data_IF_627454514111
#
_entry.id   IF_627454514111
#
_cell.length_a   1.000
_cell.length_b   1.000
_cell.length_c   1.000
_cell.angle_alpha   90.00
_cell.angle_beta   90.00
_cell.angle_gamma   90.00
#
_symmetry.space_group_name_H-M   'P 1'
#
loop_
_entity.id
_entity.type
_entity.pdbx_description
1 polymer ?
#
# COMPACT_ATOMS: atom_id res chain seq x y z
N UNK A 1 -20.20 -2.14 33.08
CA UNK A 1 -19.09 -2.05 32.39
C UNK A 1 -19.15 -3.31 31.47
N UNK A 2 -19.19 -2.93 30.19
CA UNK A 2 -19.55 -3.75 28.97
C UNK A 2 -18.15 -4.09 28.46
N UNK A 3 -17.82 -5.19 28.89
CA UNK A 3 -16.29 -5.75 28.22
C UNK A 3 -16.74 -5.80 26.58
N UNK A 4 -15.83 -5.37 26.04
CA UNK A 4 -16.31 -5.28 24.51
C UNK A 4 -16.39 -6.67 23.93
N UNK A 5 -17.61 -7.38 23.51
CA UNK A 5 -17.96 -8.73 22.98
C UNK A 5 -16.58 -9.13 22.04
N UNK A 6 -16.22 -10.33 22.46
CA UNK A 6 -15.08 -11.35 21.13
C UNK A 6 -15.51 -11.32 20.06
N UNK A 7 -16.81 -10.95 19.51
CA UNK A 7 -17.01 -10.81 18.07
C UNK A 7 -16.00 -9.75 17.03
N UNK A 8 -15.30 -8.64 17.65
CA UNK A 8 -15.04 -7.77 16.97
C UNK A 8 -13.93 -7.97 16.18
N UNK A 9 -13.11 -8.67 16.56
CA UNK A 9 -11.70 -8.59 16.41
C UNK A 9 -11.86 -10.19 14.94
N UNK A 10 -12.28 -11.02 15.59
CA UNK A 10 -12.50 -12.22 14.99
C UNK A 10 -13.30 -12.11 13.12
N UNK A 11 -14.28 -11.14 13.36
CA UNK A 11 -15.09 -10.64 12.28
C UNK A 11 -13.65 -9.82 10.94
N UNK A 12 -13.39 -8.99 12.27
CA UNK A 12 -11.94 -8.25 11.21
C UNK A 12 -11.13 -9.01 10.80
N UNK A 13 -10.50 -9.89 11.80
CA UNK A 13 -9.39 -10.97 10.66
C UNK A 13 -10.30 -11.81 9.37
N UNK A 14 -10.97 -12.70 9.86
CA UNK A 14 -12.22 -13.23 9.01
C UNK A 14 -12.55 -12.01 7.39
N UNK A 15 -12.62 -10.67 7.66
CA UNK A 15 -12.94 -10.15 6.44
C UNK A 15 -11.42 -9.74 5.96
N UNK A 16 -10.53 -9.16 6.56
CA UNK A 16 -9.73 -9.13 5.90
C UNK A 16 -8.59 -10.64 5.68
N UNK A 17 -8.92 -11.29 5.71
CA UNK A 17 -8.28 -12.44 5.08
C UNK A 17 -9.22 -12.93 3.55
N UNK A 18 -10.60 -12.59 3.64
CA UNK A 18 -11.63 -12.75 2.46
C UNK A 18 -11.44 -12.41 1.55
N UNK A 19 -11.10 -11.04 1.53
CA UNK A 19 -10.54 -10.09 0.66
C UNK A 19 -9.68 -10.68 -0.63
N UNK A 20 -8.71 -10.70 -0.27
CA UNK A 20 -7.44 -11.38 -0.85
C UNK A 20 -7.79 -12.63 -1.63
N UNK A 21 -8.38 -13.12 -0.87
CA UNK A 21 -9.25 -14.87 -2.08
C UNK A 21 -10.09 -14.66 -2.63
N UNK A 22 -11.33 -13.50 -2.14
CA UNK A 22 -11.93 -13.53 -3.46
C UNK A 22 -11.28 -12.82 -4.52
N UNK A 23 -10.08 -11.26 -4.43
CA UNK A 23 -9.80 -10.95 -5.48
C UNK A 23 -8.91 -12.49 -6.20
N UNK A 24 -8.11 -13.09 -5.55
CA UNK A 24 -7.51 -14.74 -6.39
C UNK A 24 -8.95 -14.99 -6.90
N UNK A 25 -9.82 -15.49 -6.54
CA UNK A 25 -10.55 -15.72 -7.20
C UNK A 25 -11.27 -15.14 -8.65
N UNK A 26 -11.46 -13.98 -8.26
CA UNK A 26 -11.71 -13.00 -9.79
C UNK A 26 -11.20 -13.22 -10.75
N UNK A 27 -9.41 -13.14 -10.17
CA UNK A 27 -8.44 -12.90 -11.16
C UNK A 27 -8.51 -14.43 -12.24
N UNK A 28 -8.13 -15.63 -11.68
CA UNK A 28 -8.62 -16.85 -11.68
C UNK A 28 -9.86 -17.52 -12.81
N UNK A 29 -10.66 -16.69 -12.32
CA UNK A 29 -12.23 -17.31 -12.49
C UNK A 29 -12.77 -16.52 -14.06
N UNK A 30 -12.40 -15.42 -13.88
CA UNK A 30 -12.99 -14.27 -14.38
C UNK A 30 -12.49 -14.01 -15.79
N UNK A 31 -12.87 -14.28 -16.87
CA UNK A 31 -11.63 -13.73 -17.88
C UNK A 31 -11.88 -12.72 -18.07
N UNK A 32 -10.63 -11.99 -18.97
CA UNK A 32 -10.58 -10.23 -19.53
C UNK A 32 -11.49 -10.04 -20.20
N UNK A 33 -12.53 -10.68 -20.87
CA UNK A 33 -13.65 -10.01 -21.84
C UNK A 33 -14.54 -10.08 -20.83
N UNK A 34 -14.87 -10.95 -19.83
CA UNK A 34 -15.86 -10.59 -18.79
C UNK A 34 -16.18 -9.54 -17.73
N UNK A 35 -16.62 -8.08 -18.99
CA UNK A 35 -16.91 -6.90 -18.19
C UNK A 35 -17.96 -6.62 -16.88
N UNK A 36 -18.78 -6.99 -17.53
CA UNK A 36 -19.97 -7.13 -16.60
C UNK A 36 -19.86 -8.10 -15.33
N UNK A 37 -19.28 -9.53 -15.48
CA UNK A 37 -18.66 -9.81 -14.21
C UNK A 37 -17.57 -9.45 -13.57
N UNK A 38 -16.81 -8.70 -14.66
CA UNK A 38 -16.00 -7.70 -13.34
C UNK A 38 -15.78 -6.87 -12.80
N UNK A 39 -17.36 -6.28 -13.11
CA UNK A 39 -17.81 -5.03 -12.44
C UNK A 39 -18.94 -5.56 -11.33
N UNK A 40 -19.24 -6.65 -11.06
CA UNK A 40 -20.10 -7.31 -10.15
C UNK A 40 -19.08 -8.03 -8.91
N UNK A 41 -17.98 -8.24 -9.89
CA UNK A 41 -17.24 -8.71 -8.51
C UNK A 41 -16.75 -7.94 -7.52
N UNK A 42 -16.00 -6.54 -8.44
CA UNK A 42 -15.41 -5.35 -8.22
C UNK A 42 -16.46 -4.96 -6.74
N UNK A 43 -17.99 -4.43 -7.17
CA UNK A 43 -19.10 -4.42 -6.25
C UNK A 43 -18.86 -5.02 -5.30
N UNK A 44 -18.81 -7.00 -5.15
CA UNK A 44 -18.65 -7.37 -4.32
C UNK A 44 -17.71 -6.99 -3.03
N UNK A 45 -16.05 -6.88 -3.96
CA UNK A 45 -15.15 -6.17 -2.95
C UNK A 45 -15.25 -5.25 -2.26
N UNK A 46 -15.52 -4.69 -2.82
CA UNK A 46 -16.01 -2.70 -2.13
C UNK A 46 -16.89 -3.23 -1.40
N UNK A 47 -18.25 -3.95 -0.82
CA UNK A 47 -18.69 -4.49 0.04
C UNK A 47 -18.34 -4.92 0.96
N UNK A 48 -17.22 -6.06 0.81
CA UNK A 48 -16.27 -6.25 1.82
C UNK A 48 -15.13 -5.74 2.50
N UNK A 49 -15.04 -4.77 1.85
CA UNK A 49 -13.92 -3.48 1.85
C UNK A 49 -14.73 -2.53 2.83
N UNK A 50 -15.98 -2.29 2.48
CA UNK A 50 -16.75 -1.34 3.36
C UNK A 50 -16.92 -2.15 4.63
N UNK A 51 -17.56 -3.45 4.59
CA UNK A 51 -17.62 -3.99 5.82
C UNK A 51 -16.52 -4.01 7.39
N UNK A 52 -15.00 -4.15 6.27
CA UNK A 52 -14.21 -4.48 6.76
C UNK A 52 -13.91 -2.78 7.57
N UNK A 53 -14.42 -1.97 6.89
CA UNK A 53 -14.27 -0.40 7.83
C UNK A 53 -14.78 -0.31 8.62
N UNK A 54 -16.74 -0.52 8.39
CA UNK A 54 -17.42 -0.18 9.65
C UNK A 54 -17.07 -1.28 10.77
N UNK A 55 -16.49 -2.53 10.66
CA UNK A 55 -15.74 -3.84 12.22
C UNK A 55 -14.68 -2.75 12.51
N UNK A 56 -14.01 -2.14 12.12
CA UNK A 56 -12.73 -1.63 11.99
C UNK A 56 -13.44 -0.39 13.15
N UNK A 57 -14.34 0.47 12.58
CA UNK A 57 -14.91 1.60 13.52
C UNK A 57 -15.48 0.98 14.73
N UNK A 58 -15.84 -0.01 14.47
CA UNK A 58 -16.68 -0.43 15.88
C UNK A 58 -16.16 -1.39 16.41
N UNK A 59 -14.47 -1.61 16.79
CA UNK A 59 -14.27 -2.16 17.47
C UNK A 59 -13.34 -1.26 18.55
N UNK A 60 -12.92 -2.33 19.20
CA UNK A 60 -11.82 -1.86 20.90
C UNK A 60 -10.96 -1.25 20.20
N UNK A 61 -9.93 -1.41 19.14
CA UNK A 61 -8.65 -1.10 19.04
C UNK A 61 -8.37 0.52 19.10
N UNK A 62 -6.62 0.58 19.18
CA UNK A 62 -6.38 2.24 19.35
C UNK A 62 -6.60 2.87 18.19
N UNK A 63 -7.53 4.26 17.67
CA UNK A 63 -7.50 4.84 17.28
C UNK A 63 -6.01 4.93 15.71
N UNK A 64 -5.06 5.14 16.51
CA UNK A 64 -3.86 4.63 15.81
C UNK A 64 -3.84 3.51 14.94
N UNK A 65 -4.39 2.52 15.51
CA UNK A 65 -4.18 1.19 14.82
C UNK A 65 -5.29 1.23 13.90
N UNK A 66 -6.69 1.72 14.16
CA UNK A 66 -7.71 1.50 12.85
C UNK A 66 -7.33 2.89 11.94
N UNK A 67 -6.13 3.61 12.04
CA UNK A 67 -6.03 4.50 10.80
C UNK A 67 -5.06 3.72 10.28
N UNK A 68 -4.05 3.45 10.93
CA UNK A 68 -2.81 2.58 10.00
C UNK A 68 -4.02 1.43 9.28
N UNK A 69 -4.56 0.49 9.74
CA UNK A 69 -4.97 -0.96 9.12
C UNK A 69 -6.32 -0.14 7.71
N UNK A 70 -6.45 0.69 7.82
CA UNK A 70 -7.14 1.30 7.43
C UNK A 70 -6.88 1.95 5.91
N UNK A 71 -5.22 2.87 6.23
CA UNK A 71 -4.38 3.69 4.92
C UNK A 71 -3.76 2.15 4.30
N UNK A 72 -3.35 1.54 4.90
CA UNK A 72 -2.96 0.06 4.09
C UNK A 72 -4.01 -0.59 3.15
N UNK A 73 -4.90 -1.27 3.98
CA UNK A 73 -5.80 -1.75 3.35
C UNK A 73 -6.96 -0.79 2.06
N UNK A 74 -6.19 0.48 2.01
CA UNK A 74 -6.77 1.35 0.84
C UNK A 74 -6.59 0.89 -0.26
N UNK A 75 -5.24 1.04 0.21
CA UNK A 75 -4.01 1.06 -0.95
C UNK A 75 -4.06 -0.19 -1.63
N UNK A 76 -4.15 -1.05 -0.88
CA UNK A 76 -4.32 -2.83 -1.40
C UNK A 76 -5.98 -2.67 -2.12
N UNK A 77 -6.45 -2.04 -1.70
CA UNK A 77 -8.14 -2.10 -2.50
C UNK A 77 -7.89 -1.66 -3.89
N UNK A 78 -7.43 -0.54 -4.04
CA UNK A 78 -7.30 0.09 -5.22
C UNK A 78 -6.45 -0.25 -5.98
N UNK A 79 -5.53 -0.90 -5.49
CA UNK A 79 -4.66 -1.92 -6.54
C UNK A 79 -5.27 -2.95 -6.67
N UNK A 80 -6.14 -3.92 -5.99
CA UNK A 80 -7.26 -4.99 -6.36
C UNK A 80 -7.89 -4.64 -7.38
N UNK A 81 -8.47 -3.36 -7.21
CA UNK A 81 -9.67 -2.83 -8.35
C UNK A 81 -9.17 -2.43 -9.56
N UNK A 82 -7.91 -2.00 -9.50
CA UNK A 82 -7.02 -1.35 -10.38
C UNK A 82 -7.11 -2.54 -11.78
N UNK A 83 -6.35 -3.81 -10.94
CA UNK A 83 -6.05 -5.04 -11.76
C UNK A 83 -7.10 -5.28 -12.33
N UNK A 84 -8.31 -5.74 -11.41
CA UNK A 84 -9.64 -6.23 -12.46
C UNK A 84 -10.13 -5.34 -13.16
N UNK A 85 -10.65 -4.19 -12.82
CA UNK A 85 -11.09 -3.56 -13.65
C UNK A 85 -10.68 -2.73 -14.91
N UNK A 86 -9.21 -1.94 -14.78
CA UNK A 86 -8.84 -1.13 -15.76
C UNK A 86 -7.57 -2.26 -16.42
N UNK A 87 -6.54 -2.78 -15.95
CA UNK A 87 -5.53 -3.71 -16.08
C UNK A 87 -6.26 -5.07 -16.96
N UNK A 88 -7.37 -5.22 -16.02
CA UNK A 88 -7.90 -6.51 -16.63
C UNK A 88 -7.22 -7.86 -16.27
N UNK A 89 -6.53 -8.29 -15.15
CA UNK A 89 -5.68 -9.16 -15.41
C UNK A 89 -6.58 -10.55 -15.06
N UNK A 90 -6.24 -11.29 -15.75
CA UNK A 90 -6.08 -12.85 -16.03
C UNK A 90 -5.87 -13.82 -15.08
N UNK A 91 -6.12 -15.05 -15.36
CA UNK A 91 -4.90 -16.37 -15.23
C UNK A 91 -3.72 -16.20 -15.43
N UNK A 92 -3.37 -15.54 -16.61
CA UNK A 92 -2.51 -15.98 -17.49
C UNK A 92 -0.96 -14.70 -16.70
N UNK A 93 -1.82 -13.60 -16.44
CA UNK A 93 -1.05 -12.22 -15.80
C UNK A 93 -0.49 -12.83 -14.63
N UNK A 94 -0.84 -13.97 -13.88
CA UNK A 94 -0.35 -14.44 -12.42
C UNK A 94 1.01 -14.81 -12.67
N UNK A 95 1.50 -15.50 -13.87
CA UNK A 95 2.90 -15.62 -14.57
C UNK A 95 3.98 -14.76 -14.40
N UNK A 96 5.10 -14.92 -14.01
CA UNK A 96 6.10 -14.13 -14.15
C UNK A 96 6.41 -13.48 -15.45
N UNK A 97 6.63 -12.78 -16.02
CA UNK A 97 7.16 -12.28 -17.63
C UNK A 97 7.84 -13.52 -18.33
N UNK A 98 9.16 -14.14 -17.83
CA UNK A 98 9.63 -15.60 -18.18
C UNK A 98 8.88 -16.72 -18.24
N UNK A 99 7.92 -16.73 -17.20
CA UNK A 99 6.84 -18.28 -17.10
C UNK A 99 6.16 -18.25 -17.69
N UNK A 100 5.54 -16.64 -18.07
CA UNK A 100 4.68 -16.44 -19.41
C UNK A 100 5.36 -16.89 -20.91
N UNK A 101 6.52 -16.57 -21.26
CA UNK A 101 7.58 -16.68 -22.32
C UNK A 101 7.62 -18.05 -22.69
N UNK A 102 7.61 -18.64 -21.42
CA UNK A 102 7.90 -20.29 -21.76
C UNK A 102 7.05 -21.51 -21.24
N UNK A 103 5.50 -20.82 -21.53
CA UNK A 103 4.69 -21.19 -21.58
C UNK A 103 4.49 -22.07 -20.13
N UNK A 104 4.52 -22.09 -19.38
CA UNK A 104 4.31 -22.77 -18.06
C UNK A 104 3.27 -22.71 -17.76
N UNK A 105 2.46 -24.19 -17.16
CA UNK A 105 1.21 -24.57 -16.91
C UNK A 105 1.20 -24.85 -15.06
N UNK A 106 0.76 -24.03 -14.32
CA UNK A 106 0.25 -24.08 -13.16
C UNK A 106 -1.23 -25.04 -12.79
N UNK A 107 -1.32 -25.39 -12.04
CA UNK A 107 -2.47 -26.01 -11.19
C UNK A 107 -2.62 -25.29 -10.42
N UNK A 108 -3.81 -25.47 -10.70
CA UNK A 108 -5.69 -24.21 -9.75
C UNK A 108 -5.05 -23.61 -8.56
N UNK A 109 -4.28 -24.48 -7.46
CA UNK A 109 -4.10 -24.03 -6.26
C UNK A 109 -2.93 -23.42 -6.55
N UNK A 110 -2.29 -23.29 -7.28
CA UNK A 110 -0.89 -22.79 -7.10
C UNK A 110 -1.27 -21.25 -7.93
N UNK A 111 -2.28 -21.09 -8.69
CA UNK A 111 -2.75 -19.93 -9.24
C UNK A 111 -3.83 -18.92 -8.07
N UNK A 112 -4.62 -19.75 -7.46
CA UNK A 112 -4.95 -19.21 -5.89
C UNK A 112 -4.04 -18.25 -5.62
N UNK A 113 -2.73 -19.30 -5.07
CA UNK A 113 -1.66 -18.78 -4.09
C UNK A 113 -0.84 -17.68 -4.96
N UNK A 114 -0.62 -17.84 -5.66
CA UNK A 114 0.20 -16.57 -6.38
C UNK A 114 -0.93 -15.29 -6.87
N UNK A 115 -2.14 -15.57 -6.99
CA UNK A 115 -3.08 -14.46 -7.02
C UNK A 115 -3.23 -13.94 -5.76
N UNK A 116 -3.14 -14.45 -4.70
CA UNK A 116 -3.54 -14.19 -3.52
C UNK A 116 -1.84 -13.11 -2.98
N UNK A 117 -0.75 -13.85 -3.49
CA UNK A 117 0.43 -13.02 -3.30
C UNK A 117 0.67 -11.69 -4.37
N UNK A 118 -0.10 -11.73 -5.62
CA UNK A 118 -0.72 -10.68 -6.23
C UNK A 118 -1.10 -9.49 -5.44
N UNK A 119 -2.27 -9.77 -5.24
CA UNK A 119 -3.07 -9.05 -4.09
C UNK A 119 -1.93 -7.54 -3.80
N UNK A 120 -0.57 -8.46 -2.50
CA UNK A 120 -0.16 -7.70 -1.69
C UNK A 120 1.41 -7.40 -2.73
N UNK A 121 0.97 -7.14 -3.79
CA UNK A 121 2.64 -6.93 -4.68
C UNK A 121 2.28 -5.50 -5.39
N UNK A 122 1.81 -4.82 -4.56
CA UNK A 122 1.98 -2.88 -5.21
C UNK A 122 2.47 -3.01 -6.23
N UNK A 123 4.27 -3.30 -6.16
CA UNK A 123 4.76 -2.85 -7.46
C UNK A 123 4.70 -3.75 -8.67
N UNK A 124 4.24 -5.09 -8.28
CA UNK A 124 3.90 -6.01 -9.26
C UNK A 124 5.34 -6.57 -9.92
N UNK A 125 6.24 -6.72 -8.93
CA UNK A 125 7.21 -7.21 -9.06
C UNK A 125 7.95 -8.81 -9.48
N UNK A 126 8.53 -8.63 -10.91
CA UNK A 126 8.16 -9.77 -12.07
C UNK A 126 7.17 -9.69 -13.01
N UNK A 127 6.07 -9.40 -12.65
CA UNK A 127 4.54 -9.29 -13.22
C UNK A 127 4.80 -8.48 -14.21
N UNK A 128 3.08 -8.76 -14.89
CA UNK A 128 3.36 -7.81 -15.97
C UNK A 128 2.67 -6.16 -15.39
N UNK A 129 3.45 -5.47 -16.10
CA UNK A 129 3.67 -3.59 -15.84
C UNK A 129 4.27 -3.65 -14.26
N UNK A 130 5.58 -4.22 -13.94
CA UNK A 130 6.37 -3.92 -13.11
C UNK A 130 6.66 -2.15 -12.90
N UNK A 131 6.83 -1.55 -11.74
CA UNK A 131 7.08 -0.53 -11.15
C UNK A 131 8.82 -0.72 -11.49
N UNK A 132 9.31 -0.25 -12.38
CA UNK A 132 10.99 -0.61 -12.35
C UNK A 132 11.94 0.62 -11.43
N UNK A 133 12.42 -0.01 -10.26
CA UNK A 133 13.33 1.38 -9.84
C UNK A 133 14.35 0.22 -9.18
N UNK A 134 15.72 0.84 -9.74
CA UNK A 134 16.95 0.26 -9.75
C UNK A 134 16.92 -0.96 -10.02
N UNK A 135 18.15 -1.90 -11.18
CA UNK A 135 18.61 -2.67 -11.74
C UNK A 135 18.09 -3.84 -10.73
N UNK A 136 17.96 -4.92 -10.67
CA UNK A 136 17.57 -6.28 -9.62
C UNK A 136 19.23 -6.40 -9.58
N UNK A 137 20.02 -6.12 -8.32
CA UNK A 137 21.25 -6.81 -7.98
C UNK A 137 21.25 -8.69 -7.51
N UNK A 138 21.50 -9.14 -7.53
CA UNK A 138 21.51 -10.37 -7.02
C UNK A 138 22.31 -10.19 -5.99
N UNK A 139 22.09 -10.20 -4.67
CA UNK A 139 22.81 -9.74 -3.14
C UNK A 139 22.81 -11.41 -2.46
N UNK A 140 23.96 -11.18 -1.75
CA UNK A 140 23.89 -12.65 -0.59
C UNK A 140 22.54 -12.18 0.29
N UNK A 141 21.95 -13.20 0.56
CA UNK A 141 20.61 -13.08 1.31
C UNK A 141 21.06 -13.13 2.87
N UNK A 142 22.29 -13.37 3.44
CA UNK A 142 22.92 -12.89 4.76
C UNK A 142 23.21 -11.28 4.95
N UNK A 143 23.70 -10.80 4.15
CA UNK A 143 24.18 -9.51 4.01
C UNK A 143 22.70 -8.52 3.62
N UNK A 144 22.37 -8.71 2.76
CA UNK A 144 20.84 -8.41 2.65
C UNK A 144 20.00 -8.26 4.13
N UNK A 145 19.94 -9.68 4.28
CA UNK A 145 19.19 -9.55 5.62
C UNK A 145 19.56 -8.33 6.74
N UNK A 146 21.14 -8.69 7.01
CA UNK A 146 21.76 -8.18 8.03
C UNK A 146 21.26 -6.20 7.66
N UNK A 147 21.35 -5.83 6.07
CA UNK A 147 21.51 -4.70 5.59
C UNK A 147 20.10 -4.17 6.12
N UNK A 148 18.81 -5.08 5.71
CA UNK A 148 17.72 -4.47 6.47
C UNK A 148 17.15 -4.29 7.45
N UNK A 149 17.89 -5.01 9.04
CA UNK A 149 17.58 -5.41 10.51
C UNK A 149 18.61 -3.80 10.52
N UNK A 150 19.24 -3.93 10.35
CA UNK A 150 20.30 -2.40 10.62
C UNK A 150 19.54 -0.82 10.11
N UNK A 151 18.87 -1.22 8.47
CA UNK A 151 17.92 -0.38 8.15
C UNK A 151 16.83 -0.13 9.35
N UNK A 152 15.66 -0.94 9.39
CA UNK A 152 14.76 -1.27 10.25
C UNK A 152 15.17 -0.43 11.91
N UNK A 153 15.86 -1.21 12.16
CA UNK A 153 16.80 -0.58 13.66
C UNK A 153 16.89 1.12 13.48
N UNK A 154 17.44 1.41 12.54
CA UNK A 154 18.03 2.93 12.54
C UNK A 154 16.14 3.40 11.81
N UNK A 155 15.66 3.31 11.41
CA UNK A 155 14.19 3.49 11.38
C UNK A 155 13.33 3.38 12.46
N UNK A 156 13.46 2.85 13.37
CA UNK A 156 12.90 2.53 14.71
C UNK A 156 13.52 3.42 15.57
N UNK A 157 14.28 3.72 15.96
CA UNK A 157 15.21 4.85 16.71
C UNK A 157 14.50 6.08 16.11
N UNK A 158 14.87 6.35 14.69
CA UNK A 158 13.96 7.89 14.80
C UNK A 158 12.72 8.15 14.92
N UNK A 159 11.96 7.07 14.70
CA UNK A 159 10.77 7.12 14.88
C UNK A 159 10.21 7.24 16.30
N UNK A 160 10.88 6.34 16.84
CA UNK A 160 10.80 6.06 18.86
C UNK A 160 11.18 7.67 19.10
N UNK A 161 12.46 8.76 18.25
CA UNK A 161 12.61 9.70 19.05
C UNK A 161 11.38 10.62 18.59
N UNK A 162 10.83 10.60 17.80
CA UNK A 162 9.68 11.18 16.59
C UNK A 162 8.66 11.47 17.86
N UNK A 163 8.00 9.95 18.54
CA UNK A 163 7.43 9.61 19.45
C UNK A 163 7.47 10.02 20.68
N UNK A 164 8.99 9.89 20.64
CA UNK A 164 9.23 11.46 22.32
C UNK A 164 9.31 12.54 22.69
N UNK A 165 8.58 13.19 21.71
CA UNK A 165 8.78 14.46 21.56
C UNK A 165 7.67 15.13 22.07
N UNK A 166 7.51 16.23 22.69
CA UNK A 166 6.38 16.60 23.94
C UNK A 166 4.75 16.53 22.91
N UNK A 167 3.38 16.01 23.52
CA UNK A 167 2.84 16.55 22.64
C UNK A 167 2.29 17.78 22.86
N UNK A 168 1.97 18.24 21.42
CA UNK A 168 1.31 20.17 21.39
C UNK A 168 0.55 20.23 22.05
N UNK A 169 0.68 21.51 22.40
CA UNK A 169 0.07 22.06 23.35
C UNK A 169 -1.63 22.12 22.80
N UNK A 170 -2.52 22.39 23.93
CA UNK A 170 -4.04 22.15 23.21
C UNK A 170 -4.26 23.31 22.48
N UNK A 171 -3.80 24.68 22.72
CA UNK A 171 -3.91 25.56 22.00
C UNK A 171 -3.75 25.49 20.66
N UNK A 172 -2.57 24.82 20.28
CA UNK A 172 -2.33 24.79 18.49
C UNK A 172 -3.65 23.76 18.25
N UNK A 173 -4.08 23.56 18.44
CA UNK A 173 -5.14 22.13 18.29
C UNK A 173 -6.55 22.55 18.32
N UNK A 174 -7.16 23.70 18.08
CA UNK A 174 -8.45 23.89 18.81
C UNK A 174 -9.25 23.65 17.19
N UNK A 175 -10.80 23.33 17.34
CA UNK A 175 -11.69 23.12 16.14
C UNK A 175 -11.45 24.17 15.48
N UNK A 176 -11.28 25.39 15.91
CA UNK A 176 -11.22 26.66 15.01
C UNK A 176 -10.47 26.91 13.66
N UNK A 177 -8.74 26.23 14.74
CA UNK A 177 -7.72 26.06 13.87
C UNK A 177 -7.47 25.14 12.82
N UNK A 178 -8.88 24.28 12.79
CA UNK A 178 -8.52 22.99 11.70
C UNK A 178 -9.17 23.31 10.57
N UNK A 179 -9.36 24.84 10.09
CA UNK A 179 -9.64 25.51 8.83
C UNK A 179 -8.43 25.16 7.69
N UNK A 180 -8.74 25.20 6.95
CA UNK A 180 -8.31 25.67 5.49
C UNK A 180 -8.17 26.91 4.82
N UNK A 181 -8.92 27.33 5.22
CA UNK A 181 -9.60 28.47 4.70
C UNK A 181 -9.67 29.80 5.62
N UNK A 182 -9.70 29.84 6.79
CA UNK A 182 -9.72 30.88 7.51
C UNK A 182 -8.20 31.16 8.15
N UNK A 183 -7.50 31.93 7.45
CA UNK A 183 -5.83 31.93 7.80
C UNK A 183 -5.83 33.57 8.38
N UNK A 184 -6.51 33.98 8.44
CA UNK A 184 -7.12 35.49 9.32
C UNK A 184 -6.50 35.73 11.12
N UNK A 185 -7.25 34.41 11.40
CA UNK A 185 -7.00 34.11 12.76
C UNK A 185 -5.69 33.46 13.54
N UNK A 186 -4.91 33.04 12.68
CA UNK A 186 -3.51 32.30 12.55
C UNK A 186 -2.42 33.29 13.04
N UNK A 187 -2.14 32.66 14.29
CA UNK A 187 -0.68 33.30 14.94
C UNK A 187 0.46 32.69 14.41
N UNK A 188 1.74 33.38 14.44
CA UNK A 188 3.06 33.28 13.93
C UNK A 188 3.28 31.67 14.25
N UNK A 189 3.15 31.36 15.74
CA UNK A 189 3.48 30.32 16.24
C UNK A 189 2.55 29.36 15.36
N UNK A 190 0.79 29.12 15.14
CA UNK A 190 0.35 28.20 14.53
C UNK A 190 0.88 27.82 13.01
N UNK A 191 1.34 29.26 12.40
CA UNK A 191 1.78 28.97 11.26
C UNK A 191 3.29 27.82 11.02
N UNK A 192 4.06 28.22 12.01
CA UNK A 192 5.09 27.40 12.22
C UNK A 192 4.76 25.92 13.11
N UNK A 193 4.03 25.27 13.65
CA UNK A 193 3.31 24.23 13.98
C UNK A 193 2.96 23.67 12.94
N UNK A 194 1.88 24.24 11.95
CA UNK A 194 1.23 23.74 10.80
C UNK A 194 2.36 23.18 9.97
N UNK A 195 3.36 23.76 9.90
CA UNK A 195 4.39 23.34 8.42
C UNK A 195 5.31 22.72 9.43
N UNK A 196 5.52 22.13 10.39
CA UNK A 196 6.72 21.38 10.87
C UNK A 196 5.48 20.00 11.40
N UNK A 197 4.36 20.16 11.92
CA UNK A 197 3.62 18.91 11.65
C UNK A 197 3.13 18.52 10.53
N UNK A 198 3.59 19.31 9.36
CA UNK A 198 2.85 18.76 7.78
C UNK A 198 4.91 17.90 7.48
N UNK A 199 5.47 18.51 7.73
CA UNK A 199 6.73 18.40 7.34
C UNK A 199 7.39 16.46 8.24
N UNK A 200 6.96 16.73 9.65
CA UNK A 200 6.55 15.80 10.42
C UNK A 200 5.85 14.49 9.71
N UNK A 201 4.98 14.72 10.09
CA UNK A 201 3.87 13.59 8.85
C UNK A 201 4.83 12.99 7.53
N UNK A 202 5.03 14.21 7.02
CA UNK A 202 5.97 13.32 5.50
C UNK A 202 7.01 12.42 6.02
N UNK A 203 7.73 12.93 7.33
CA UNK A 203 8.90 12.09 7.54
C UNK A 203 8.36 10.46 8.22
N UNK A 204 7.34 10.89 9.12
CA UNK A 204 7.14 9.38 9.76
C UNK A 204 6.62 8.74 8.99
N UNK A 205 5.92 9.11 7.76
CA UNK A 205 5.23 8.48 6.41
C UNK A 205 6.24 7.52 5.66
N UNK A 206 7.62 7.98 5.66
CA UNK A 206 8.46 7.80 4.98
C UNK A 206 9.08 6.47 5.68
N UNK A 207 9.67 6.80 6.85
CA UNK A 207 10.13 5.99 7.87
C UNK A 207 9.28 4.52 8.19
N UNK A 208 8.22 4.68 8.54
CA UNK A 208 7.44 3.63 8.38
C UNK A 208 7.22 2.69 7.21
N UNK A 209 7.15 3.52 5.92
CA UNK A 209 6.77 2.32 4.92
C UNK A 209 8.33 1.87 4.88
N UNK A 210 9.10 2.51 5.14
CA UNK A 210 10.69 1.79 4.75
C UNK A 210 11.03 0.51 5.98
N UNK A 211 10.43 0.74 7.02
CA UNK A 211 9.92 0.04 8.45
C UNK A 211 9.86 -1.33 8.22
N UNK A 212 8.62 -0.79 7.42
CA UNK A 212 7.39 -2.09 7.20
C UNK A 212 8.09 -3.14 6.01
N UNK A 213 8.55 -2.41 5.14
CA UNK A 213 9.41 -3.02 3.51
C UNK A 213 10.33 -3.82 4.57
N UNK A 214 11.22 -3.05 5.09
CA UNK A 214 12.64 -3.73 5.33
C UNK A 214 12.41 -5.17 6.04
N UNK A 215 11.36 -4.77 7.03
CA UNK A 215 10.94 -6.11 7.89
C UNK A 215 10.45 -7.45 7.57
N UNK A 216 9.38 -6.89 6.87
CA UNK A 216 8.75 -7.99 5.85
C UNK A 216 9.82 -8.12 4.77
N UNK A 217 10.71 -8.19 3.44
CA UNK A 217 11.51 -8.25 3.13
C UNK A 217 12.90 -9.15 3.86
N UNK A 218 13.23 -8.52 5.10
CA UNK A 218 14.27 -9.70 6.09
C UNK A 218 13.22 -11.21 6.07
N UNK A 219 12.61 -10.67 6.85
CA UNK A 219 11.54 -11.98 7.62
C UNK A 219 11.47 -12.97 5.99
N UNK A 220 10.73 -12.73 4.99
CA UNK A 220 10.67 -13.12 3.67
C UNK A 220 11.82 -13.84 3.33
N UNK A 221 13.00 -12.89 3.12
CA UNK A 221 14.22 -13.65 2.85
C UNK A 221 14.81 -15.07 3.54
N UNK A 222 14.63 -14.49 4.98
CA UNK A 222 15.15 -15.15 5.93
C UNK A 222 14.46 -16.87 6.11
N UNK A 223 13.29 -16.95 5.99
CA UNK A 223 12.07 -17.61 5.63
C UNK A 223 12.47 -18.96 4.45
N UNK A 224 13.35 -18.14 3.42
CA UNK A 224 13.27 -18.60 1.96
C UNK A 224 12.24 -18.47 1.27
N UNK A 225 11.63 -17.43 1.73
CA UNK A 225 10.41 -17.35 0.61
C UNK A 225 10.28 -16.40 -0.57
N UNK A 226 11.14 -15.66 -0.36
CA UNK A 226 12.04 -15.16 -1.44
C UNK A 226 13.39 -14.82 -1.98
N UNK A 227 13.79 -14.52 -2.78
CA UNK A 227 15.32 -13.85 -3.22
C UNK A 227 15.27 -12.41 -3.16
N UNK A 228 16.45 -12.07 -2.13
CA UNK A 228 16.79 -10.48 -2.04
C UNK A 228 16.44 -10.10 -3.06
N UNK A 229 16.21 -9.96 -4.64
CA UNK A 229 16.18 -9.50 -5.80
C UNK A 229 14.49 -9.37 -6.49
N UNK A 230 13.99 -10.13 -5.41
CA UNK A 230 12.46 -10.13 -5.75
C UNK A 230 11.87 -8.87 -4.79
N UNK A 231 12.46 -8.38 -3.70
CA UNK A 231 12.56 -6.96 -2.67
C UNK A 231 13.43 -5.81 -3.36
N UNK A 232 12.77 -4.84 -4.67
CA UNK A 232 14.17 -4.04 -5.32
C UNK A 232 13.63 -2.50 -3.85
N UNK A 233 14.31 -1.82 -4.23
CA UNK A 233 14.09 0.16 -3.46
C UNK A 233 12.86 0.23 -3.12
N UNK A 234 12.01 0.55 -2.35
CA UNK A 234 11.11 1.08 -2.61
C UNK A 234 10.99 2.64 -2.90
N UNK A 235 12.20 3.61 -3.06
CA UNK A 235 12.25 4.97 -3.37
C UNK A 235 13.62 4.62 -4.21
N UNK A 236 13.53 5.83 -5.24
CA UNK A 236 15.03 6.26 -6.41
C UNK A 236 16.37 6.90 -5.38
N UNK A 237 17.14 7.23 -5.98
CA UNK A 237 17.96 7.67 -4.97
C UNK A 237 18.11 9.57 -4.96
N UNK A 238 18.26 9.85 -3.37
CA UNK A 238 17.77 11.02 -3.40
C UNK A 238 18.11 12.03 -4.18
N UNK A 239 19.67 11.61 -4.55
CA UNK A 239 19.98 12.88 -5.89
C UNK A 239 19.33 12.86 -6.86
N UNK A 240 18.19 12.20 -7.33
CA UNK A 240 17.35 12.46 -8.33
C UNK A 240 16.00 13.78 -7.97
N UNK A 241 16.32 13.98 -6.64
CA UNK A 241 15.03 15.28 -6.67
C UNK A 241 15.62 16.27 -6.73
N UNK A 242 16.04 16.19 -8.56
CA UNK A 242 16.34 18.02 -8.65
C UNK A 242 14.91 18.26 -9.21
N UNK A 243 14.04 18.16 -9.60
CA UNK A 243 12.68 18.62 -9.89
C UNK A 243 11.27 17.89 -8.98
N UNK A 244 10.05 19.05 -9.10
CA UNK A 244 9.17 18.02 -8.34
C UNK A 244 8.72 16.81 -9.04
N UNK A 245 8.72 16.99 -10.62
CA UNK A 245 8.92 15.83 -11.29
C UNK A 245 8.84 14.52 -11.17
N UNK A 246 10.09 14.50 -10.48
CA UNK A 246 11.25 13.17 -10.43
C UNK A 246 10.79 13.43 -8.74
N UNK A 247 10.89 13.77 -8.00
CA UNK A 247 10.64 13.74 -6.53
C UNK A 247 9.15 12.63 -6.67
N UNK A 248 8.30 13.26 -7.13
CA UNK A 248 6.62 12.27 -7.30
C UNK A 248 7.12 10.82 -8.30
N UNK A 249 8.08 11.26 -9.56
CA UNK A 249 7.97 10.37 -10.47
C UNK A 249 9.05 9.41 -10.20
N UNK A 250 9.88 9.09 -9.31
CA UNK A 250 11.21 7.99 -8.31
C UNK A 250 11.31 8.00 -7.42
N UNK A 251 10.46 9.13 -6.52
CA UNK A 251 11.13 8.75 -4.84
C UNK A 251 9.63 8.43 -4.24
N UNK A 252 8.85 9.61 -4.03
CA UNK A 252 7.23 9.66 -3.79
C UNK A 252 7.03 8.39 -3.42
N UNK A 253 5.95 7.44 -2.90
CA UNK A 253 4.92 6.73 -2.90
C UNK A 253 4.53 6.16 -4.63
N UNK A 254 5.88 5.50 -4.14
CA UNK A 254 6.12 4.22 -5.82
C UNK A 254 5.50 3.38 -5.45
N UNK A 255 4.87 2.53 -4.28
CA UNK A 255 3.76 1.81 -3.91
C UNK A 255 2.74 1.80 -4.43
N UNK A 256 1.97 3.23 -4.72
CA UNK A 256 0.57 2.96 -5.24
C UNK A 256 0.61 3.87 -6.83
N UNK A 257 1.54 3.84 -7.03
CA UNK A 257 1.83 4.46 -8.83
C UNK A 257 0.97 4.10 -9.74
N UNK A 258 0.85 2.32 -9.97
CA UNK A 258 0.52 1.92 -10.94
C UNK A 258 -1.39 1.68 -10.50
N UNK A 259 -2.20 1.69 -9.07
CA UNK A 259 -3.40 2.06 -8.90
C UNK A 259 -3.85 3.50 -9.57
N UNK A 260 -3.00 4.73 -8.81
CA UNK A 260 -3.27 5.58 -9.08
C UNK A 260 -3.09 6.37 -10.16
N UNK A 261 -2.12 5.85 -11.02
CA UNK A 261 -1.95 6.45 -12.38
C UNK A 261 -2.83 5.71 -12.70
N UNK A 262 -3.36 4.09 -12.74
CA UNK A 262 -4.78 3.38 -13.61
C UNK A 262 -5.94 4.20 -13.34
N UNK A 263 -6.30 4.82 -11.97
CA UNK A 263 -7.62 5.04 -11.75
C UNK A 263 -7.68 7.24 -12.63
N UNK A 264 -5.89 7.60 -12.01
CA UNK A 264 -5.82 9.28 -12.51
C UNK A 264 -6.35 9.23 -14.45
N UNK A 265 -5.35 8.30 -14.93
CA UNK A 265 -5.92 8.22 -16.22
C UNK A 265 -6.71 8.07 -17.10
N UNK A 266 -7.97 6.64 -16.05
CA UNK A 266 -9.14 6.39 -16.75
C UNK A 266 -10.30 7.19 -16.70
N UNK A 267 -10.20 7.97 -15.19
CA UNK A 267 -11.57 9.10 -15.39
C UNK A 267 -11.32 10.11 -16.08
N UNK A 268 -10.34 10.72 -16.45
CA UNK A 268 -9.99 11.82 -17.50
C UNK A 268 -10.39 11.20 -18.55
N UNK A 269 -9.33 10.18 -19.31
CA UNK A 269 -9.95 9.86 -20.50
C UNK A 269 -11.37 9.38 -21.04
N UNK A 270 -11.67 8.16 -20.36
CA UNK A 270 -12.85 7.46 -20.51
C UNK A 270 -14.44 8.03 -19.59
N UNK A 271 -14.33 8.46 -18.66
CA UNK A 271 -15.23 9.22 -17.71
C UNK A 271 -15.62 10.44 -18.28
N UNK A 272 -14.57 11.51 -18.21
CA UNK A 272 -14.75 12.94 -18.23
C UNK A 272 -14.36 13.19 -20.19
N UNK A 273 -13.57 12.35 -20.63
CA UNK A 273 -13.34 12.52 -22.17
C UNK A 273 -12.80 13.70 -22.51
N UNK A 274 -11.72 14.31 -21.15
CA UNK A 274 -10.65 14.95 -21.67
C UNK A 274 -9.59 14.46 -22.49
N UNK A 275 -9.32 15.76 -23.90
CA UNK A 275 -8.36 15.58 -24.56
C UNK A 275 -6.74 15.80 -23.95
N UNK A 276 -5.65 14.95 -23.69
CA UNK A 276 -4.72 15.27 -23.42
C UNK A 276 -3.68 16.14 -24.33
#
# INVERSE_FOLDING_TARGET
MDHPEPGSISQIVILACSIPVIFASIIVCIPKSGVLSRIGATVALSCLQYSLYTSLLESSLPQAQITGISLFSWGLYANGTEQVLLSRYDADDILTVEERRLGRRLSTVTRLLRAVGMYFSLRRVGLRGEISMKKRVSSNSILFVITKIIECVGCYLILDAILLAPRPEGHLITREKQSLFNLSSLTREDVIFRISSSLGNWVIGYISVRLAHGFVAAVSVLLGLCKPEDWPHLNGPIRSWSTVRTFWGTFWHQLFRKALTGWGDFIPDRVLRLRR
#
